data_IF_732450707973
#
_entry.id   IF_732450707973
#
_cell.length_a   1.000
_cell.length_b   1.000
_cell.length_c   1.000
_cell.angle_alpha   90.00
_cell.angle_beta   90.00
_cell.angle_gamma   90.00
#
_symmetry.space_group_name_H-M   'P 1'
#
loop_
_entity.id
_entity.type
_entity.pdbx_description
1 polymer ?
#
# COMPACT_ATOMS: atom_id res chain seq x y z
N UNK A 1 10.07 -48.17 7.80
CA UNK A 1 8.81 -47.51 7.04
C UNK A 1 9.16 -46.34 6.69
N UNK A 2 9.93 -45.94 5.45
CA UNK A 2 9.94 -44.42 5.64
C UNK A 2 8.45 -44.32 4.08
N UNK A 3 7.88 -43.43 4.48
CA UNK A 3 6.86 -42.60 4.21
C UNK A 3 7.17 -41.37 2.91
N UNK A 4 7.47 -41.60 1.92
CA UNK A 4 7.68 -40.43 1.13
C UNK A 4 6.81 -39.63 0.61
N UNK A 5 6.56 -38.53 1.01
CA UNK A 5 5.57 -37.62 0.20
C UNK A 5 6.02 -36.34 -0.30
N UNK A 6 5.90 -37.17 -2.31
CA UNK A 6 6.01 -36.87 -3.44
C UNK A 6 4.31 -35.75 -3.38
N UNK A 7 4.68 -34.91 -3.84
CA UNK A 7 3.44 -33.84 -4.05
C UNK A 7 3.40 -32.25 -3.75
N UNK A 8 4.83 -31.64 -4.12
CA UNK A 8 4.78 -30.37 -3.97
C UNK A 8 5.04 -29.46 -5.12
N UNK A 9 4.37 -29.91 -6.33
CA UNK A 9 4.46 -29.16 -7.41
C UNK A 9 2.87 -28.19 -7.68
N UNK A 10 3.11 -26.97 -7.90
CA UNK A 10 1.88 -26.55 -8.30
C UNK A 10 1.15 -25.43 -7.56
N UNK A 11 1.25 -24.80 -6.37
CA UNK A 11 0.65 -23.30 -6.55
C UNK A 11 1.89 -22.31 -6.52
N UNK A 12 2.40 -21.88 -7.14
CA UNK A 12 2.30 -20.08 -7.27
C UNK A 12 1.64 -19.55 -7.81
N UNK A 13 0.44 -18.94 -6.98
CA UNK A 13 -0.56 -17.92 -8.43
C UNK A 13 0.63 -16.68 -8.57
N UNK A 14 0.58 -16.41 -9.46
CA UNK A 14 1.21 -14.72 -10.16
C UNK A 14 0.68 -13.90 -9.16
N UNK A 15 1.52 -13.57 -8.65
CA UNK A 15 1.08 -11.73 -7.52
C UNK A 15 0.61 -10.75 -8.30
N UNK A 16 -0.85 -10.73 -9.15
CA UNK A 16 -1.58 -9.57 -9.05
C UNK A 16 -1.30 -8.06 -8.65
N UNK A 17 -0.83 -7.09 -9.20
CA UNK A 17 -0.59 -5.61 -8.89
C UNK A 17 -2.44 -5.34 -8.38
N UNK A 18 -2.86 -5.34 -6.61
CA UNK A 18 -4.73 -5.64 -6.39
C UNK A 18 -4.37 -3.85 -6.17
N UNK A 19 -3.82 -2.99 -7.09
CA UNK A 19 -3.59 -1.21 -6.46
C UNK A 19 -4.97 -0.55 -6.21
N UNK A 20 -5.81 -0.95 -6.36
CA UNK A 20 -7.21 -0.91 -6.73
C UNK A 20 -8.39 -1.48 -6.66
N UNK A 21 -8.62 -2.68 -6.43
CA UNK A 21 -9.52 -3.51 -5.65
C UNK A 21 -9.26 -4.58 -5.26
N UNK A 22 -9.13 -4.51 -3.72
CA UNK A 22 -8.48 -6.08 -3.29
C UNK A 22 -10.43 -6.83 -2.73
N UNK A 23 -11.02 -7.16 -3.73
CA UNK A 23 -11.90 -7.89 -3.34
C UNK A 23 -10.67 -9.75 -2.81
N UNK A 24 -11.39 -9.70 -0.99
CA UNK A 24 -11.28 -10.50 -0.76
C UNK A 24 -12.79 -11.01 -0.49
N UNK A 25 -13.44 -11.54 -1.07
CA UNK A 25 -14.85 -12.17 -0.60
C UNK A 25 -14.51 -13.54 -0.07
N UNK A 26 -15.52 -13.48 1.38
CA UNK A 26 -16.14 -15.16 1.78
C UNK A 26 -17.24 -14.95 2.70
N UNK A 27 -17.63 -13.24 2.21
CA UNK A 27 -19.27 -12.80 2.46
C UNK A 27 -19.66 -11.59 1.98
N UNK A 28 -19.27 -11.00 0.29
CA UNK A 28 -19.88 -9.60 -0.09
C UNK A 28 -20.13 -8.53 0.67
N UNK A 29 -18.76 -8.51 1.43
CA UNK A 29 -18.59 -7.13 2.01
C UNK A 29 -17.11 -6.15 1.42
N UNK A 30 -17.55 -5.30 0.44
CA UNK A 30 -16.38 -4.71 -0.39
C UNK A 30 -15.57 -3.35 0.66
N UNK A 31 -14.32 -4.43 1.04
CA UNK A 31 -13.55 -3.42 1.78
C UNK A 31 -13.23 -2.10 1.60
N UNK A 32 -13.64 -0.84 1.50
CA UNK A 32 -12.95 0.40 0.81
C UNK A 32 -12.10 0.62 1.31
N UNK A 33 -10.46 0.54 0.85
CA UNK A 33 -9.53 1.26 1.04
C UNK A 33 -9.76 2.37 0.34
N UNK A 34 -9.37 3.63 1.18
CA UNK A 34 -9.40 5.02 1.13
C UNK A 34 -8.36 5.27 -0.15
N UNK A 35 -8.90 5.84 -1.29
CA UNK A 35 -7.98 6.55 -2.16
C UNK A 35 -7.46 7.44 -1.53
N UNK A 36 -5.86 7.88 -2.45
CA UNK A 36 -4.82 8.93 -2.17
C UNK A 36 -5.75 10.07 -1.94
N UNK A 37 -6.65 10.87 -1.98
CA UNK A 37 -7.45 11.82 -2.08
C UNK A 37 -8.26 12.01 -0.33
N UNK A 38 -7.84 10.68 0.46
CA UNK A 38 -8.20 10.70 2.14
C UNK A 38 -6.61 10.85 2.68
N UNK A 39 -5.77 10.41 2.20
CA UNK A 39 -4.79 10.05 2.76
C UNK A 39 -3.42 11.15 2.60
N UNK A 40 -3.90 12.00 1.69
CA UNK A 40 -2.86 13.48 1.41
C UNK A 40 -3.41 14.61 2.15
N UNK A 41 -4.61 14.80 2.59
CA UNK A 41 -5.27 15.37 3.02
C UNK A 41 -4.63 15.67 4.65
N UNK A 42 -4.87 15.08 5.46
CA UNK A 42 -3.62 15.03 6.50
C UNK A 42 -2.34 14.91 6.89
N UNK A 43 -1.83 14.42 5.88
CA UNK A 43 -0.38 14.43 5.48
C UNK A 43 0.54 16.02 5.42
N UNK A 44 -0.25 16.92 4.53
CA UNK A 44 -0.02 18.12 4.30
C UNK A 44 -0.63 19.06 4.86
N UNK A 45 -0.60 19.63 6.01
CA UNK A 45 -1.26 20.45 6.15
C UNK A 45 -1.47 22.27 5.89
N UNK A 46 -0.13 22.07 5.61
CA UNK A 46 0.35 23.97 5.01
C UNK A 46 0.52 23.56 3.39
N UNK A 47 0.14 22.43 2.88
CA UNK A 47 0.18 21.97 1.49
C UNK A 47 1.30 21.94 0.79
N UNK A 48 2.48 21.66 1.63
CA UNK A 48 4.20 22.14 1.28
C UNK A 48 4.65 23.20 1.09
N UNK A 49 4.01 24.49 2.00
CA UNK A 49 4.68 25.68 1.69
C UNK A 49 5.94 26.08 2.35
N UNK A 50 5.86 25.80 3.66
CA UNK A 50 7.19 26.02 4.42
C UNK A 50 8.34 25.26 3.20
N UNK A 51 8.54 23.88 2.66
CA UNK A 51 9.26 23.02 1.99
C UNK A 51 9.51 23.87 0.84
N UNK A 52 8.48 24.18 -0.22
CA UNK A 52 9.07 24.84 -1.25
C UNK A 52 9.69 26.37 -0.68
N UNK A 53 9.29 27.07 -0.02
CA UNK A 53 10.05 28.39 0.94
C UNK A 53 11.38 28.23 1.20
N UNK A 54 11.46 27.19 1.61
CA UNK A 54 12.39 26.73 2.21
C UNK A 54 13.68 26.54 1.19
N UNK A 55 12.89 25.44 0.09
CA UNK A 55 14.23 24.83 -0.96
C UNK A 55 14.34 26.68 -1.93
N UNK A 56 13.31 27.47 -2.02
CA UNK A 56 13.49 29.09 -2.87
C UNK A 56 14.85 29.86 -2.30
N UNK A 57 14.81 29.54 -0.79
CA UNK A 57 15.83 30.32 -0.01
C UNK A 57 17.12 29.65 -0.03
N UNK A 58 17.27 28.49 -0.37
CA UNK A 58 18.60 27.73 -0.08
C UNK A 58 19.00 27.68 -1.96
N UNK A 59 18.02 27.77 -2.81
CA UNK A 59 18.35 28.01 -3.93
C UNK A 59 18.56 26.65 -4.60
N UNK A 60 18.48 25.28 -3.86
CA UNK A 60 18.53 24.22 -4.39
C UNK A 60 17.06 23.93 -4.90
N UNK A 61 17.51 23.36 -6.74
CA UNK A 61 15.98 22.59 -7.29
C UNK A 61 15.28 21.69 -6.29
N UNK A 62 13.79 21.87 -6.89
CA UNK A 62 13.10 20.99 -6.29
C UNK A 62 13.66 19.77 -7.29
N UNK A 63 13.62 18.69 -6.48
CA UNK A 63 13.67 17.11 -7.40
C UNK A 63 12.23 16.91 -7.70
N UNK A 64 12.01 15.85 -9.01
CA UNK A 64 11.09 15.74 -9.77
C UNK A 64 9.89 14.56 -8.45
N UNK A 65 10.20 14.16 -7.88
CA UNK A 65 9.49 13.17 -6.64
C UNK A 65 9.15 14.16 -6.10
N UNK A 66 9.58 15.26 -4.87
CA UNK A 66 9.24 16.12 -4.27
C UNK A 66 7.89 17.30 -5.18
N UNK A 67 7.79 17.42 -6.53
CA UNK A 67 7.14 17.66 -7.47
C UNK A 67 5.86 17.42 -7.53
N UNK A 68 6.27 15.94 -7.68
CA UNK A 68 5.38 14.85 -7.99
C UNK A 68 4.46 14.66 -6.54
N UNK A 69 4.57 15.04 -5.30
CA UNK A 69 4.33 14.97 -3.97
C UNK A 69 3.46 15.93 -3.89
N UNK A 70 3.98 17.01 -3.91
CA UNK A 70 3.75 18.40 -3.25
C UNK A 70 2.89 19.78 -4.23
N UNK A 71 3.58 19.65 -5.23
CA UNK A 71 3.13 20.74 -6.48
C UNK A 71 2.33 20.02 -6.96
N UNK A 72 2.05 19.13 -7.54
CA UNK A 72 1.37 18.30 -8.72
C UNK A 72 0.48 17.48 -8.51
N UNK A 73 0.00 17.23 -7.00
CA UNK A 73 -0.85 16.39 -5.94
C UNK A 73 -2.44 17.17 -6.41
N UNK A 74 -2.94 17.31 -6.86
CA UNK A 74 -4.39 18.04 -6.42
C UNK A 74 -4.63 17.82 -5.26
N UNK A 75 -4.89 16.39 -4.70
CA UNK A 75 -4.83 16.72 -3.43
C UNK A 75 -4.13 16.92 -1.66
N UNK A 76 -3.16 17.70 -2.54
CA UNK A 76 -2.35 18.61 -1.34
C UNK A 76 -2.45 19.98 -1.29
N UNK A 77 -3.28 20.71 -0.48
CA UNK A 77 -3.49 21.36 -0.52
C UNK A 77 -3.48 22.63 1.29
N UNK A 78 -3.13 23.51 1.19
CA UNK A 78 -3.28 24.65 2.43
C UNK A 78 -4.91 24.22 3.30
N UNK A 79 -4.37 23.90 4.36
CA UNK A 79 -5.69 23.77 5.41
C UNK A 79 -5.80 25.21 6.37
N UNK A 80 -7.12 25.48 6.28
CA UNK A 80 -7.13 26.74 7.68
C UNK A 80 -7.36 25.76 8.30
N UNK A 81 -7.43 26.03 9.32
CA UNK A 81 -7.82 25.64 11.07
C UNK A 81 -8.83 25.02 11.09
N UNK A 82 -10.42 25.33 10.24
CA UNK A 82 -11.54 24.38 10.24
C UNK A 82 -11.09 23.34 9.86
N UNK A 83 -10.54 23.61 8.16
CA UNK A 83 -10.20 22.30 7.70
C UNK A 83 -9.87 21.10 8.18
N UNK A 84 -8.64 22.11 8.94
CA UNK A 84 -7.62 20.71 9.43
C UNK A 84 -8.64 20.31 10.43
N UNK A 85 -9.56 20.81 11.38
CA UNK A 85 -10.48 20.47 12.38
C UNK A 85 -11.37 18.85 11.17
N UNK A 86 -11.75 19.68 10.71
CA UNK A 86 -12.31 18.32 9.20
C UNK A 86 -11.59 17.23 9.57
N UNK A 87 -10.64 17.48 8.84
CA UNK A 87 -10.00 16.36 7.83
C UNK A 87 -9.22 15.44 9.64
N UNK A 88 -9.25 15.67 10.29
CA UNK A 88 -9.07 15.18 11.75
C UNK A 88 -10.01 14.28 12.15
N UNK A 89 -11.20 15.33 12.03
CA UNK A 89 -12.57 14.06 12.38
C UNK A 89 -13.15 13.02 11.21
N UNK A 90 -12.27 13.31 10.17
CA UNK A 90 -12.92 12.30 9.03
C UNK A 90 -11.83 11.24 9.54
N UNK A 91 -10.68 11.73 9.92
CA UNK A 91 -9.77 10.37 10.21
C UNK A 91 -10.21 9.94 10.85
N UNK A 92 -10.93 10.18 12.40
CA UNK A 92 -10.42 9.49 13.55
C UNK A 92 -11.90 8.72 13.20
N UNK A 93 -12.86 9.19 12.35
CA UNK A 93 -14.27 8.07 11.80
C UNK A 93 -13.88 7.41 11.00
N UNK A 94 -13.07 7.06 9.74
CA UNK A 94 -12.19 6.30 9.26
C UNK A 94 -11.73 5.39 10.16
N UNK A 95 -10.67 5.70 11.31
CA UNK A 95 -9.75 4.62 11.99
C UNK A 95 -11.20 4.20 12.88
N UNK A 96 -12.01 4.27 13.43
CA UNK A 96 -13.15 4.21 13.98
C UNK A 96 -14.43 2.67 13.35
N UNK A 97 -14.08 3.46 11.88
CA UNK A 97 -14.81 2.51 11.02
C UNK A 97 -13.91 0.71 10.54
N UNK A 98 -12.38 1.50 10.46
CA UNK A 98 -11.41 0.24 9.79
C UNK A 98 -11.40 -1.15 10.99
N UNK A 99 -11.62 -0.29 12.77
CA UNK A 99 -12.06 -0.58 13.88
C UNK A 99 -12.88 -2.20 13.89
N UNK A 100 -14.18 -1.43 13.41
CA UNK A 100 -15.74 -2.42 13.20
C UNK A 100 -15.32 -3.63 12.54
N UNK A 101 -14.54 -3.04 11.32
CA UNK A 101 -13.83 -4.23 10.62
C UNK A 101 -13.52 -5.17 10.57
N UNK A 102 -12.73 -5.10 11.39
CA UNK A 102 -11.75 -6.16 12.65
C UNK A 102 -13.07 -7.19 13.30
N UNK A 103 -13.45 -6.02 13.95
CA UNK A 103 -14.48 -6.93 14.78
C UNK A 103 -15.51 -7.73 14.03
N UNK A 104 -15.74 -6.94 13.03
CA UNK A 104 -16.61 -8.15 12.03
C UNK A 104 -16.12 -9.32 11.30
N UNK A 105 -14.85 -9.84 11.36
CA UNK A 105 -14.47 -10.62 11.04
C UNK A 105 -14.59 -11.68 12.67
N UNK A 106 -15.32 -11.70 13.37
CA UNK A 106 -15.64 -12.28 14.18
C UNK A 106 -16.20 -13.71 14.08
N UNK A 107 -16.02 -14.84 14.40
CA UNK A 107 -16.52 -15.95 14.18
C UNK A 107 -17.55 -16.84 15.29
N UNK A 108 -17.20 -16.97 16.25
CA UNK A 108 -17.58 -17.08 17.49
C UNK A 108 -17.38 -16.36 18.55
N UNK A 109 -18.41 -16.63 19.33
CA UNK A 109 -18.07 -16.32 20.68
C UNK A 109 -17.71 -16.94 21.84
N UNK A 110 -16.44 -16.56 22.48
CA UNK A 110 -16.04 -17.94 23.75
C UNK A 110 -17.48 -17.67 24.73
N UNK A 111 -17.17 -19.20 25.35
CA UNK A 111 -18.19 -19.13 26.59
C UNK A 111 -17.70 -18.27 27.86
N UNK A 112 -16.91 -17.55 27.83
CA UNK A 112 -16.51 -16.19 28.51
C UNK A 112 -16.75 -14.88 28.09
N UNK A 113 -17.47 -14.92 26.74
CA UNK A 113 -17.57 -13.34 26.19
C UNK A 113 -16.96 -12.87 25.22
N UNK A 114 -15.52 -13.44 25.34
CA UNK A 114 -14.55 -12.68 24.22
C UNK A 114 -14.84 -13.89 22.97
N UNK A 115 -14.30 -12.54 21.97
CA UNK A 115 -14.70 -13.04 20.62
C UNK A 115 -13.50 -14.10 19.88
N UNK A 116 -13.84 -15.06 19.01
CA UNK A 116 -12.89 -16.17 18.88
C UNK A 116 -13.37 -16.07 17.44
N UNK A 117 -11.50 -16.63 16.89
CA UNK A 117 -12.04 -16.23 15.31
C UNK A 117 -11.59 -15.20 14.42
N UNK A 118 -11.99 -13.60 15.28
CA UNK A 118 -11.34 -12.54 14.77
C UNK A 118 -9.79 -12.41 13.81
N UNK A 119 -9.62 -11.89 12.77
CA UNK A 119 -8.70 -11.78 12.14
C UNK A 119 -7.57 -11.12 13.24
N UNK A 120 -6.23 -11.54 13.38
CA UNK A 120 -5.34 -11.31 13.61
C UNK A 120 -3.95 -10.11 13.29
N UNK A 121 -4.19 -10.86 12.04
CA UNK A 121 -3.11 -9.73 11.25
C UNK A 121 -3.00 -9.85 9.54
N UNK A 122 -3.22 -8.74 8.98
CA UNK A 122 -3.56 -8.37 7.42
C UNK A 122 -2.01 -8.94 6.71
N UNK A 123 -2.17 -9.66 5.70
CA UNK A 123 -0.99 -10.23 5.11
C UNK A 123 -0.83 -8.75 3.86
N UNK A 124 -0.39 -8.15 2.94
CA UNK A 124 -0.34 -7.58 2.30
C UNK A 124 0.89 -7.45 1.41
N UNK A 125 1.00 -6.76 0.31
CA UNK A 125 2.06 -5.90 -0.56
C UNK A 125 2.78 -5.02 -0.13
N UNK A 126 4.19 -5.03 -0.11
CA UNK A 126 4.10 -3.76 0.78
C UNK A 126 4.58 -2.35 -0.50
N UNK A 127 4.33 -2.78 -1.94
CA UNK A 127 4.58 -1.82 -2.93
C UNK A 127 4.14 -2.31 -4.26
N UNK A 128 4.29 -1.55 -5.13
CA UNK A 128 3.63 -2.54 -6.63
C UNK A 128 4.49 -2.84 -7.37
N UNK A 129 5.55 -3.00 -6.69
CA UNK A 129 6.88 -3.97 -6.73
C UNK A 129 8.55 -4.38 -6.13
N UNK A 130 9.07 -4.79 -6.51
CA UNK A 130 10.39 -4.31 -6.27
C UNK A 130 10.74 -2.87 -5.84
N UNK A 131 12.75 -2.67 -5.54
CA UNK A 131 13.02 -1.76 -5.37
C UNK A 131 12.93 -0.75 -6.90
N UNK A 132 12.13 -0.06 -6.56
CA UNK A 132 12.04 1.49 -7.99
C UNK A 132 13.08 1.99 -8.20
N UNK A 133 13.24 2.29 -9.99
CA UNK A 133 14.86 2.92 -10.26
C UNK A 133 14.57 4.04 -9.54
N UNK A 134 15.65 5.07 -9.39
CA UNK A 134 16.03 6.25 -8.64
C UNK A 134 15.16 7.10 -9.17
N UNK A 135 14.43 7.94 -8.92
CA UNK A 135 13.58 9.32 -9.26
C UNK A 135 12.07 8.58 -9.82
N UNK A 136 11.78 7.33 -9.82
CA UNK A 136 10.62 7.46 -10.14
C UNK A 136 9.62 6.40 -9.33
N UNK A 137 9.98 6.56 -7.61
CA UNK A 137 8.89 6.11 -6.38
C UNK A 137 7.61 6.93 -6.07
N UNK A 138 6.71 7.00 -7.41
CA UNK A 138 5.66 7.71 -7.31
C UNK A 138 4.67 7.54 -6.44
N UNK A 139 4.37 6.07 -6.02
CA UNK A 139 3.56 5.49 -5.39
C UNK A 139 3.71 5.11 -3.83
N UNK A 140 2.91 5.26 -3.13
CA UNK A 140 3.21 5.27 -1.97
C UNK A 140 1.90 4.23 -0.87
N UNK A 141 0.80 4.67 -1.88
CA UNK A 141 -0.43 4.28 -1.14
C UNK A 141 -0.51 2.41 -0.60
N UNK A 142 0.52 1.66 -0.48
CA UNK A 142 0.42 -0.03 0.24
C UNK A 142 0.94 0.50 1.22
N UNK A 143 1.52 1.68 1.89
CA UNK A 143 1.90 2.23 3.23
C UNK A 143 1.32 3.32 4.03
N UNK A 144 1.06 3.75 3.14
CA UNK A 144 0.10 5.15 4.15
C UNK A 144 -0.95 4.75 4.43
N UNK A 145 -1.88 3.75 4.07
CA UNK A 145 -2.98 3.36 4.90
C UNK A 145 -2.81 3.24 6.50
N UNK A 146 -1.72 2.19 6.15
CA UNK A 146 -1.94 2.48 7.88
C UNK A 146 -0.84 3.01 8.86
N UNK A 147 -0.06 4.41 8.04
CA UNK A 147 0.40 5.48 9.15
C UNK A 147 -1.07 5.95 9.29
N UNK A 148 -2.40 6.22 8.13
CA UNK A 148 -3.36 6.76 8.67
C UNK A 148 -4.38 6.57 10.05
N UNK A 149 -3.91 4.78 9.63
CA UNK A 149 -4.92 4.21 10.68
C UNK A 149 -3.77 4.06 12.53
N UNK A 150 -2.83 4.40 12.26
CA UNK A 150 -1.80 4.27 13.39
C UNK A 150 -1.73 2.65 13.40
N UNK A 151 -1.70 1.78 13.03
CA UNK A 151 -1.53 0.01 12.73
C UNK A 151 0.01 -0.21 12.42
N UNK A 152 0.46 -1.22 13.70
CA UNK A 152 1.78 -1.52 13.27
C UNK A 152 2.01 -2.42 12.48
N UNK A 153 3.08 -2.04 11.03
CA UNK A 153 3.34 -2.81 10.22
C UNK A 153 4.52 -2.86 10.23
N UNK A 154 4.76 -4.57 9.74
CA UNK A 154 6.29 -5.42 10.05
C UNK A 154 6.35 -5.97 8.62
N UNK A 155 7.49 -5.46 7.88
CA UNK A 155 7.84 -5.79 6.79
C UNK A 155 8.99 -6.54 6.52
N UNK A 156 9.06 -7.74 5.67
CA UNK A 156 9.84 -9.28 6.08
C UNK A 156 10.40 -9.64 4.63
N UNK A 157 11.22 -10.43 3.78
CA UNK A 157 11.53 -10.58 2.76
C UNK A 157 11.06 -11.99 2.52
N UNK A 158 10.52 -12.70 1.56
CA UNK A 158 9.76 -13.52 1.04
C UNK A 158 11.00 -14.29 0.51
N UNK A 159 11.10 -13.49 -1.02
CA UNK A 159 12.20 -13.95 -2.21
C UNK A 159 12.86 -12.91 -2.55
N UNK A 160 14.15 -13.23 -3.57
CA UNK A 160 14.67 -12.58 -4.87
C UNK A 160 13.80 -12.60 -6.24
N UNK A 161 14.14 -11.76 -6.87
CA UNK A 161 13.52 -11.82 -8.30
C UNK A 161 14.31 -12.28 -9.15
N UNK A 162 13.85 -14.15 -9.78
CA UNK A 162 14.56 -14.59 -10.38
C UNK A 162 14.14 -14.09 -11.85
N UNK A 163 15.50 -13.81 -12.90
CA UNK A 163 15.27 -13.38 -14.44
C UNK A 163 14.27 -14.48 -15.06
N UNK A 164 14.93 -15.95 -14.53
CA UNK A 164 14.93 -17.30 -14.99
C UNK A 164 13.49 -17.38 -14.73
N UNK A 165 12.55 -16.90 -13.90
CA UNK A 165 11.32 -17.29 -13.56
C UNK A 165 10.43 -16.03 -13.74
N UNK A 166 10.71 -15.11 -14.01
CA UNK A 166 10.24 -13.85 -13.76
C UNK A 166 9.67 -13.81 -15.02
N UNK A 167 9.93 -14.39 -16.37
CA UNK A 167 9.06 -14.37 -17.80
C UNK A 167 8.17 -14.56 -18.16
N UNK A 168 6.98 -14.74 -17.46
CA UNK A 168 5.02 -15.23 -17.29
C UNK A 168 5.03 -13.71 -17.81
N UNK A 169 4.86 -13.05 -19.29
CA UNK A 169 3.59 -12.63 -19.62
C UNK A 169 2.87 -12.30 -19.79
N UNK A 170 1.75 -12.12 -18.48
CA UNK A 170 0.70 -12.53 -18.10
C UNK A 170 0.11 -10.67 -18.75
N UNK A 171 -0.89 -11.44 -19.88
CA UNK A 171 -1.55 -9.71 -20.70
C UNK A 171 -2.05 -8.99 -19.07
N UNK A 172 -1.46 -8.06 -18.76
CA UNK A 172 -2.15 -7.27 -17.73
C UNK A 172 -2.34 -6.08 -18.14
N UNK A 173 -4.16 -5.71 -17.78
CA UNK A 173 -4.71 -4.03 -17.97
C UNK A 173 -4.44 -3.39 -17.06
N UNK A 174 -3.81 -2.08 -16.94
CA UNK A 174 -4.10 -1.08 -15.86
C UNK A 174 -5.40 -0.88 -15.87
N UNK A 175 -5.51 -0.95 -14.24
CA UNK A 175 -7.19 -0.24 -14.37
C UNK A 175 -7.18 1.40 -14.13
N UNK A 176 -6.16 2.12 -14.07
CA UNK A 176 -5.83 3.46 -13.79
C UNK A 176 -4.72 4.39 -14.38
N UNK A 177 -4.28 5.57 -14.67
CA UNK A 177 -3.25 5.90 -14.98
C UNK A 177 -1.62 5.69 -14.19
N UNK A 178 -2.18 5.58 -12.96
CA UNK A 178 -0.73 5.37 -12.04
C UNK A 178 -0.92 4.13 -11.96
N UNK A 179 -1.40 3.38 -11.85
CA UNK A 179 -0.66 1.51 -12.09
C UNK A 179 -0.08 1.70 -13.64
N UNK A 180 -0.44 2.22 -14.29
CA UNK A 180 -0.17 2.16 -15.64
C UNK A 180 1.58 3.00 -15.73
N UNK A 181 1.50 3.46 -14.99
CA UNK A 181 2.67 4.28 -15.22
C UNK A 181 3.75 3.30 -13.96
N UNK A 182 3.20 2.64 -13.07
CA UNK A 182 4.33 1.59 -12.65
C UNK A 182 4.28 0.10 -12.81
N UNK A 183 3.16 -0.33 -13.99
CA UNK A 183 4.07 -1.19 -14.65
C UNK A 183 4.62 -0.77 -16.08
N UNK A 184 4.31 0.36 -16.50
CA UNK A 184 5.06 0.82 -18.18
C UNK A 184 6.99 0.81 -17.47
N UNK A 185 7.33 1.36 -15.99
CA UNK A 185 8.37 0.82 -15.29
C UNK A 185 8.57 -0.09 -15.31
N UNK A 186 7.92 -1.13 -14.99
CA UNK A 186 8.13 -2.50 -15.03
C UNK A 186 8.74 -2.80 -15.96
N UNK A 187 7.98 -3.11 -17.44
CA UNK A 187 7.82 -3.07 -18.84
C UNK A 187 9.54 -2.28 -19.50
N UNK A 188 9.97 -1.23 -19.07
CA UNK A 188 11.04 -0.42 -18.96
C UNK A 188 11.80 -0.96 -18.22
N UNK A 189 11.73 -1.72 -17.59
CA UNK A 189 13.29 -1.91 -16.67
C UNK A 189 13.31 -3.74 -16.26
N UNK A 190 12.39 -4.51 -16.51
CA UNK A 190 12.19 -5.76 -16.96
C UNK A 190 12.81 -6.33 -15.17
N UNK A 191 12.41 -7.46 -15.64
CA UNK A 191 13.70 -8.96 -14.32
C UNK A 191 14.67 -8.32 -13.91
N UNK A 192 15.58 -7.83 -15.08
CA UNK A 192 16.72 -7.70 -15.67
C UNK A 192 17.37 -6.49 -14.60
N UNK A 193 16.65 -5.43 -14.47
CA UNK A 193 16.31 -4.38 -14.09
C UNK A 193 16.59 -4.48 -12.50
N UNK A 194 15.79 -5.48 -11.82
CA UNK A 194 15.51 -5.70 -10.68
C UNK A 194 16.06 -7.14 -10.07
N UNK A 195 17.29 -7.60 -10.57
CA UNK A 195 17.91 -8.62 -10.57
C UNK A 195 18.31 -8.47 -8.97
N UNK A 196 18.11 -10.12 -8.25
CA UNK A 196 18.79 -10.16 -7.00
C UNK A 196 17.68 -9.47 -5.94
N UNK A 197 16.83 -8.33 -6.30
CA UNK A 197 16.12 -7.57 -5.75
C UNK A 197 14.90 -8.52 -4.68
N UNK A 198 15.24 -7.72 -3.07
CA UNK A 198 14.26 -8.78 -2.41
C UNK A 198 13.13 -8.80 -2.50
N UNK A 199 11.85 -9.64 -3.26
CA UNK A 199 10.72 -9.46 -2.97
C UNK A 199 9.56 -9.67 -1.49
N UNK A 200 9.61 -8.24 -0.89
CA UNK A 200 8.82 -8.17 0.08
C UNK A 200 7.19 -8.05 0.53
N UNK A 201 6.89 -8.63 1.82
CA UNK A 201 5.39 -8.51 1.94
C UNK A 201 5.28 -7.55 3.35
N UNK A 202 4.38 -7.27 4.35
CA UNK A 202 3.96 -6.59 5.25
C UNK A 202 2.96 -7.24 5.82
N UNK A 203 3.15 -7.47 7.32
CA UNK A 203 2.01 -8.01 8.26
C UNK A 203 2.08 -6.78 9.16
N UNK A 204 0.61 -6.43 9.03
CA UNK A 204 -0.17 -5.43 9.90
C UNK A 204 -0.75 -5.64 10.69
N UNK A 205 -0.92 -5.55 12.06
CA UNK A 205 -1.70 -5.68 13.38
C UNK A 205 -2.22 -4.63 13.53
N UNK A 206 -3.46 -4.90 13.98
CA UNK A 206 -4.64 -3.76 14.73
C UNK A 206 -4.07 -3.07 15.98
N UNK A 207 -3.96 -1.81 16.44
CA UNK A 207 -4.19 -1.58 17.67
C UNK A 207 -4.97 -1.34 18.58
#
# INVERSE_FOLDING_TARGET
>A
MAASLQGAEGIVPAFRPLSTSLQVDLTGTKLRFLNEQHQAKPCFCDGGAEEIAAAAESGEPILNLTKDIITENAHVKEHTITSMQQAIEQRDEYRTEHFKLWNWTVTAMSHNGEPEGMMNVILCPVGPGVASTLGTAKWWGHTSPWNLLHYPALIFSLEQVDVENGGQTEEYTSMNEKEKFNWDLWEEFDAEGSKDAPIRMQLVDRR
#
